data_IF_912767585731
#
_entry.id   IF_912767585731
#
_cell.length_a   1.000
_cell.length_b   1.000
_cell.length_c   1.000
_cell.angle_alpha   90.00
_cell.angle_beta   90.00
_cell.angle_gamma   90.00
#
_symmetry.space_group_name_H-M   'P 1'
#
loop_
_entity.id
_entity.type
_entity.pdbx_description
1 polymer ?
#
# COMPACT_ATOMS: atom_id res chain seq x y z
N UNK A 1 2.88 -4.92 -8.75
CA UNK A 1 3.87 -5.09 -7.27
C UNK A 1 5.07 -5.30 -7.02
N UNK A 2 6.04 -5.94 -8.19
CA UNK A 2 7.42 -5.95 -7.88
C UNK A 2 7.76 -4.45 -7.82
N UNK A 3 7.76 -3.37 -7.66
CA UNK A 3 7.70 -1.92 -7.56
C UNK A 3 7.47 -1.48 -6.07
N UNK A 4 6.57 -2.07 -5.29
CA UNK A 4 6.53 -1.96 -4.18
C UNK A 4 7.04 -1.78 -2.78
N UNK A 5 8.50 -1.87 -3.02
CA UNK A 5 9.49 -1.97 -2.27
C UNK A 5 9.39 -3.10 -1.51
N UNK A 6 8.96 -4.64 -1.40
CA UNK A 6 8.97 -5.86 -1.57
C UNK A 6 7.64 -5.90 -0.12
N UNK A 7 6.70 -5.05 -0.77
CA UNK A 7 5.25 -4.41 0.11
C UNK A 7 3.96 -5.26 -0.66
N UNK A 8 3.31 -6.21 -0.12
CA UNK A 8 2.32 -6.32 -0.47
C UNK A 8 1.25 -6.73 0.42
N UNK A 9 0.21 -6.10 0.19
CA UNK A 9 -1.35 -5.52 0.86
C UNK A 9 -1.88 -7.25 0.97
N UNK A 10 -2.68 -7.41 2.02
CA UNK A 10 -3.32 -8.51 2.18
C UNK A 10 -4.81 -8.12 2.54
N UNK A 11 -5.72 -8.72 2.16
CA UNK A 11 -7.23 -7.83 2.27
C UNK A 11 -8.06 -9.16 2.66
N UNK A 12 -9.04 -9.81 3.90
CA UNK A 12 -9.30 -10.60 4.15
C UNK A 12 -11.14 -10.64 4.19
N UNK A 13 -11.32 -8.77 3.35
CA UNK A 13 -12.76 -8.59 3.06
C UNK A 13 -13.26 -8.03 4.26
N UNK A 14 -12.98 -7.73 5.43
CA UNK A 14 -13.16 -6.82 6.61
C UNK A 14 -12.05 -5.34 6.69
N UNK A 15 -10.70 -5.97 6.49
CA UNK A 15 -9.50 -4.97 6.30
C UNK A 15 -8.36 -5.54 5.58
N UNK A 16 -7.83 -4.13 5.73
CA UNK A 16 -6.73 -4.12 4.32
C UNK A 16 -5.34 -4.09 5.20
N UNK A 17 -4.39 -5.18 5.01
CA UNK A 17 -2.47 -4.77 5.93
C UNK A 17 -1.79 -4.72 4.87
N UNK A 18 -0.44 -4.38 5.46
CA UNK A 18 0.61 -4.21 4.38
C UNK A 18 1.47 -5.38 5.59
N UNK A 19 2.06 -6.11 4.37
CA UNK A 19 2.93 -6.93 4.82
C UNK A 19 4.62 -6.14 4.35
N UNK A 20 5.39 -6.10 4.97
CA UNK A 20 6.85 -5.65 4.08
C UNK A 20 7.79 -6.71 4.45
N UNK A 21 8.37 -6.84 3.52
CA UNK A 21 9.74 -8.17 3.77
C UNK A 21 11.33 -7.49 3.64
N UNK A 22 12.42 -7.95 4.31
CA UNK A 22 13.57 -6.64 4.63
C UNK A 22 14.15 -6.77 3.08
N UNK A 23 14.21 -8.08 2.18
CA UNK A 23 15.05 -8.13 1.02
C UNK A 23 14.09 -8.67 0.19
N UNK A 24 14.19 -8.65 -1.23
CA UNK A 24 14.03 -9.17 -2.70
C UNK A 24 13.44 -10.66 -2.73
N UNK A 25 12.45 -11.00 -3.43
CA UNK A 25 11.43 -12.66 -3.65
C UNK A 25 10.92 -12.77 -2.94
N UNK A 26 9.75 -12.14 -2.45
CA UNK A 26 8.71 -12.40 -2.32
C UNK A 26 8.25 -12.18 -3.48
N UNK A 27 8.46 -12.09 -4.32
CA UNK A 27 7.38 -12.41 -5.69
C UNK A 27 6.99 -13.41 -6.81
N UNK A 28 8.00 -14.63 -6.23
CA UNK A 28 7.86 -15.89 -6.93
C UNK A 28 7.01 -17.09 -6.64
N UNK A 29 6.21 -16.51 -5.99
CA UNK A 29 4.98 -17.62 -5.47
C UNK A 29 3.87 -16.59 -5.12
N UNK A 30 3.60 -15.37 -4.99
CA UNK A 30 2.38 -15.00 -4.88
C UNK A 30 2.13 -13.83 -6.14
N UNK A 31 0.37 -14.43 -6.41
CA UNK A 31 -0.02 -13.11 -7.81
C UNK A 31 -1.34 -12.19 -6.93
N UNK A 32 -1.67 -11.55 -7.56
CA UNK A 32 -2.60 -10.81 -6.95
C UNK A 32 -4.20 -11.59 -7.10
N UNK A 33 -4.79 -11.64 -6.16
CA UNK A 33 -5.93 -12.69 -5.93
C UNK A 33 -5.42 -13.87 -5.20
N UNK A 34 -4.24 -14.50 -4.84
CA UNK A 34 -3.79 -15.42 -4.01
C UNK A 34 -4.14 -15.18 -2.62
N UNK A 35 -4.98 -15.92 -2.66
CA UNK A 35 -5.62 -16.62 -1.31
C UNK A 35 -3.99 -17.40 -0.27
N UNK A 36 -3.73 -16.78 0.82
CA UNK A 36 -2.99 -17.48 1.75
C UNK A 36 -3.52 -16.99 3.51
N UNK A 37 -2.24 -17.75 3.78
CA UNK A 37 -2.70 -18.31 5.56
C UNK A 37 -1.28 -17.70 5.75
N UNK A 38 -1.26 -16.76 6.67
CA UNK A 38 0.19 -16.12 7.60
C UNK A 38 0.04 -16.68 8.88
N UNK A 39 1.34 -16.88 9.52
CA UNK A 39 1.38 -16.83 11.22
C UNK A 39 1.86 -15.98 11.37
N UNK A 40 1.04 -15.29 12.15
CA UNK A 40 1.34 -13.58 12.81
C UNK A 40 1.80 -13.88 13.92
N UNK A 41 2.25 -15.01 14.50
CA UNK A 41 2.53 -15.08 16.00
C UNK A 41 3.51 -14.63 16.17
N UNK A 42 4.25 -13.71 17.56
CA UNK A 42 5.39 -12.91 17.15
C UNK A 42 5.52 -11.77 16.70
N UNK A 43 4.59 -11.21 15.77
CA UNK A 43 4.80 -10.17 14.75
C UNK A 43 3.86 -9.01 15.44
N UNK A 44 4.24 -8.01 15.30
CA UNK A 44 3.49 -6.43 15.64
C UNK A 44 3.12 -5.98 15.12
N UNK A 45 1.27 -5.50 15.25
CA UNK A 45 0.61 -4.66 14.27
C UNK A 45 0.87 -3.61 15.03
N UNK A 46 0.96 -2.19 13.63
CA UNK A 46 0.59 -1.29 14.14
C UNK A 46 0.36 -0.21 12.89
N UNK A 47 0.58 1.19 12.69
CA UNK A 47 1.18 1.93 11.66
C UNK A 47 1.75 2.16 11.27
N UNK A 48 2.48 2.50 9.82
CA UNK A 48 3.47 2.99 9.30
C UNK A 48 2.94 4.31 8.15
N UNK A 49 3.08 5.27 8.34
CA UNK A 49 2.58 6.62 7.93
C UNK A 49 1.00 6.46 7.38
N UNK A 50 0.09 6.41 8.40
CA UNK A 50 -1.22 5.90 8.77
C UNK A 50 -1.73 4.58 7.77
N UNK A 51 -0.88 3.61 7.24
CA UNK A 51 -1.14 2.66 7.09
C UNK A 51 -1.18 1.61 7.47
N UNK A 52 -2.34 0.32 7.88
CA UNK A 52 -1.93 -0.72 8.67
C UNK A 52 -0.70 -1.68 8.48
N UNK A 53 0.30 -1.98 9.34
CA UNK A 53 1.12 -2.93 9.07
C UNK A 53 0.98 -3.89 9.71
N UNK A 54 1.97 -5.14 9.61
CA UNK A 54 2.59 -6.32 10.73
C UNK A 54 3.76 -6.49 9.69
N UNK A 55 4.53 -6.63 10.95
CA UNK A 55 5.80 -6.88 10.90
C UNK A 55 6.83 -7.52 12.05
N UNK A 56 7.82 -7.10 12.17
CA UNK A 56 8.74 -7.99 13.31
C UNK A 56 8.83 -6.98 14.11
N UNK A 57 8.72 -6.90 15.19
CA UNK A 57 8.98 -5.22 16.06
C UNK A 57 10.06 -4.75 16.33
N UNK A 58 9.68 -3.21 16.26
CA UNK A 58 11.17 -2.57 16.34
C UNK A 58 11.05 -1.72 17.28
N UNK A 59 11.64 -1.68 18.39
CA UNK A 59 11.63 -0.72 19.27
C UNK A 59 12.58 0.64 19.38
N UNK A 60 12.19 1.55 19.01
CA UNK A 60 12.79 2.88 19.26
C UNK A 60 13.08 3.19 20.36
N UNK A 61 13.91 3.29 21.29
CA UNK A 61 14.19 3.28 22.84
C UNK A 61 14.42 5.03 22.97
N UNK A 62 14.52 5.97 21.90
CA UNK A 62 14.43 7.29 22.35
C UNK A 62 13.15 7.56 22.36
N UNK A 63 12.28 7.24 21.88
CA UNK A 63 10.61 7.60 21.60
C UNK A 63 9.79 6.63 22.36
N UNK A 64 10.88 5.52 23.37
CA UNK A 64 9.83 4.67 23.93
C UNK A 64 8.50 4.11 23.16
N UNK A 65 8.68 3.30 22.02
CA UNK A 65 7.78 3.15 20.81
C UNK A 65 8.33 2.22 20.05
N UNK A 66 7.21 0.81 20.09
CA UNK A 66 7.22 -0.44 19.33
C UNK A 66 6.88 0.08 18.05
N UNK A 67 7.35 -0.25 17.15
CA UNK A 67 7.22 -0.15 15.15
C UNK A 67 7.07 -2.04 14.63
N UNK A 68 5.84 -1.97 14.13
CA UNK A 68 5.93 -2.87 12.91
C UNK A 68 7.17 -2.87 12.02
N UNK A 69 8.01 -3.50 11.77
CA UNK A 69 9.48 -3.66 10.74
C UNK A 69 9.47 -4.45 9.51
N UNK A 70 10.12 -4.36 9.13
CA UNK A 70 10.02 -5.48 8.05
C UNK A 70 10.55 -6.65 8.70
N UNK A 71 9.74 -7.94 8.01
CA UNK A 71 10.08 -9.53 8.13
C UNK A 71 11.34 -9.83 7.31
N UNK A 72 12.40 -10.86 7.99
CA UNK A 72 13.17 -11.33 7.24
C UNK A 72 12.75 -12.28 5.93
N UNK A 73 13.75 -12.20 5.39
CA UNK A 73 12.77 -12.98 3.73
C UNK A 73 12.75 -14.42 4.44
N UNK A 74 13.73 -15.22 5.40
CA UNK A 74 13.89 -16.74 5.51
C UNK A 74 12.40 -16.71 6.84
N UNK A 75 12.58 -15.97 7.59
CA UNK A 75 11.14 -15.88 8.16
C UNK A 75 9.83 -15.66 7.55
N UNK A 76 9.96 -15.09 6.80
CA UNK A 76 8.95 -14.58 5.89
C UNK A 76 8.19 -15.91 5.12
N UNK A 77 9.41 -16.83 4.82
CA UNK A 77 8.99 -18.20 3.90
C UNK A 77 8.67 -19.03 5.05
N UNK A 78 9.30 -19.19 6.00
CA UNK A 78 8.58 -19.88 6.95
C UNK A 78 6.74 -19.72 7.72
N UNK A 79 6.65 -18.14 7.10
CA UNK A 79 5.30 -17.92 8.02
C UNK A 79 4.06 -17.94 7.34
N UNK A 80 4.09 -17.82 5.78
CA UNK A 80 3.10 -18.19 5.19
C UNK A 80 3.20 -19.43 4.25
N UNK A 81 2.01 -19.68 3.84
CA UNK A 81 1.49 -20.86 2.86
C UNK A 81 -0.11 -20.60 1.81
N UNK A 82 0.86 -20.75 0.07
CA UNK A 82 0.02 -19.92 -0.67
C UNK A 82 -1.19 -20.99 -0.58
N UNK A 83 -2.39 -20.66 -0.83
CA UNK A 83 -3.73 -22.09 -0.76
C UNK A 83 -4.66 -21.29 -2.14
N UNK A 84 -4.09 -22.90 -2.81
CA UNK A 84 -5.11 -23.26 -4.22
C UNK A 84 -4.42 -22.56 -5.37
N UNK A 85 -5.14 -21.89 -6.39
CA UNK A 85 -4.59 -20.85 -7.11
C UNK A 85 -5.11 -19.73 -7.02
N UNK A 86 -4.19 -19.04 -7.38
CA UNK A 86 -5.13 -17.62 -7.75
C UNK A 86 -5.94 -16.96 -8.72
N UNK A 87 -6.79 -15.93 -7.83
CA UNK A 87 -7.53 -15.95 -8.71
C UNK A 87 -8.11 -14.33 -8.70
N UNK A 88 -7.47 -13.85 -9.73
CA UNK A 88 -7.24 -12.05 -9.66
C UNK A 88 -9.19 -11.12 -9.41
N UNK A 89 -9.93 -12.47 -9.91
CA UNK A 89 -11.56 -11.74 -9.50
C UNK A 89 -11.70 -11.59 -7.61
N UNK A 90 -11.20 -12.20 -7.49
CA UNK A 90 -10.85 -12.29 -5.59
C UNK A 90 -10.26 -10.84 -5.17
N UNK A 91 -9.67 -9.88 -5.82
CA UNK A 91 -8.72 -8.57 -5.35
C UNK A 91 -9.64 -7.78 -6.63
N UNK A 92 -11.34 -7.75 -6.23
CA UNK A 92 -12.09 -6.80 -6.59
C UNK A 92 -11.60 -5.43 -5.87
N UNK A 93 -12.06 -4.34 -6.70
CA UNK A 93 -11.59 -2.84 -5.38
C UNK A 93 -12.91 -2.47 -5.29
N UNK A 94 -12.82 -1.96 -3.85
CA UNK A 94 -14.03 -1.57 -3.35
C UNK A 94 -14.31 -0.29 -4.19
N UNK A 95 -15.27 0.39 -4.58
CA UNK A 95 -16.12 1.70 -5.08
C UNK A 95 -16.42 2.44 -4.03
N UNK A 96 -15.54 3.49 -3.91
CA UNK A 96 -16.13 4.53 -3.97
C UNK A 96 -16.01 5.63 -4.53
N UNK A 97 -17.60 5.84 -4.62
CA UNK A 97 -18.37 6.60 -5.38
C UNK A 97 -18.45 8.50 -5.55
N UNK A 98 -17.67 8.87 -4.18
CA UNK A 98 -17.67 10.26 -3.81
C UNK A 98 -16.25 10.04 -3.16
N UNK A 99 -15.40 10.60 -3.72
CA UNK A 99 -13.78 11.25 -3.23
C UNK A 99 -14.38 11.89 -1.72
N UNK A 100 -15.17 12.81 -1.67
CA UNK A 100 -15.38 13.31 -0.64
C UNK A 100 -15.32 13.15 0.57
N UNK A 101 -15.58 11.95 0.59
CA UNK A 101 -16.56 10.73 1.63
C UNK A 101 -14.93 10.50 2.26
N UNK A 102 -14.02 10.33 1.61
CA UNK A 102 -12.26 9.95 2.65
C UNK A 102 -12.23 11.07 3.50
N UNK A 103 -12.48 12.00 3.02
CA UNK A 103 -12.16 13.38 4.23
C UNK A 103 -12.91 13.12 5.62
N UNK A 104 -14.10 12.29 5.75
CA UNK A 104 -14.32 11.78 6.91
C UNK A 104 -13.30 10.06 7.42
N UNK A 105 -12.59 10.92 8.62
CA UNK A 105 -11.21 9.73 9.13
C UNK A 105 -11.42 8.34 9.14
N UNK A 106 -13.20 8.24 10.00
CA UNK A 106 -13.18 6.86 10.03
C UNK A 106 -13.27 5.95 8.56
N UNK A 107 -13.95 6.95 7.50
CA UNK A 107 -13.92 6.62 6.23
C UNK A 107 -12.60 5.78 5.88
N UNK A 108 -11.60 6.75 6.12
CA UNK A 108 -10.78 6.68 5.37
C UNK A 108 -9.49 5.56 5.58
N UNK A 109 -9.84 5.47 7.06
CA UNK A 109 -8.87 4.46 8.07
C UNK A 109 -9.74 2.62 7.49
N UNK A 110 -10.64 2.93 7.25
CA UNK A 110 -11.84 1.47 6.91
C UNK A 110 -11.15 0.91 5.73
N UNK A 111 -11.01 2.05 4.71
CA UNK A 111 -10.11 1.71 3.53
C UNK A 111 -8.57 1.43 3.53
N UNK A 112 -8.34 2.23 4.47
CA UNK A 112 -6.61 1.69 4.58
C UNK A 112 -5.98 0.53 4.32
N UNK A 113 -4.93 0.12 3.36
CA UNK A 113 -4.83 -0.90 2.64
C UNK A 113 -5.39 -2.27 2.04
N UNK A 114 -6.52 -1.43 1.40
CA UNK A 114 -7.38 -2.00 0.71
C UNK A 114 -7.34 -1.56 -0.88
N UNK A 115 -7.33 -2.22 -1.63
CA UNK A 115 -7.79 -1.72 -2.86
C UNK A 115 -9.21 -0.92 -3.26
N UNK A 116 -9.34 0.02 -4.06
CA UNK A 116 -9.86 0.63 -3.93
C UNK A 116 -9.84 1.46 -5.56
N UNK A 117 -11.69 1.71 -5.94
CA UNK A 117 -11.48 2.81 -6.93
C UNK A 117 -12.46 4.07 -7.01
N UNK A 118 -11.83 4.94 -6.90
CA UNK A 118 -12.32 6.51 -6.78
C UNK A 118 -13.21 7.09 -8.15
N UNK A 119 -13.91 7.28 -7.86
CA UNK A 119 -14.77 7.65 -9.13
C UNK A 119 -14.66 9.19 -8.97
N UNK A 120 -15.18 9.88 -9.69
CA UNK A 120 -15.51 11.44 -10.25
C UNK A 120 -14.49 12.38 -9.52
N UNK A 121 -13.31 11.84 -9.86
CA UNK A 121 -12.04 12.41 -9.16
C UNK A 121 -11.48 13.02 -10.36
N UNK A 122 -10.72 14.54 -10.61
CA UNK A 122 -9.56 15.01 -11.41
C UNK A 122 -8.68 15.86 -10.41
N UNK A 123 -8.19 15.80 -11.02
CA UNK A 123 -6.36 16.26 -10.65
C UNK A 123 -6.28 17.91 -10.63
N UNK A 124 -5.68 18.02 -9.64
CA UNK A 124 -5.58 19.59 -9.17
C UNK A 124 -4.51 19.94 -10.50
N UNK A 125 -3.81 19.03 -11.17
CA UNK A 125 -2.38 19.67 -12.00
C UNK A 125 -2.88 18.43 -13.36
N UNK A 126 -3.98 18.87 -14.44
CA UNK A 126 -4.23 18.12 -15.18
C UNK A 126 -3.35 18.16 -16.26
N UNK A 127 -2.83 16.82 -17.22
CA UNK A 127 -1.76 17.06 -18.52
C UNK A 127 -0.43 16.66 -17.44
N UNK A 128 -0.18 16.37 -16.19
CA UNK A 128 0.91 15.90 -15.53
C UNK A 128 1.49 14.65 -15.74
N UNK A 129 2.37 14.64 -16.13
CA UNK A 129 2.87 12.90 -16.04
C UNK A 129 2.84 12.30 -14.80
N UNK A 130 2.52 11.00 -14.54
CA UNK A 130 2.41 10.72 -13.26
C UNK A 130 3.62 10.27 -12.09
N UNK A 131 4.61 9.89 -13.15
CA UNK A 131 6.16 9.44 -12.67
C UNK A 131 6.88 10.60 -13.90
N UNK A 132 6.87 11.33 -13.39
CA UNK A 132 8.22 12.12 -14.86
C UNK A 132 9.50 11.22 -14.64
N UNK A 133 10.46 10.17 -14.82
CA UNK A 133 11.80 10.12 -14.85
C UNK A 133 12.75 10.75 -14.06
N UNK A 134 12.88 11.89 -14.27
CA UNK A 134 13.62 13.44 -13.84
C UNK A 134 13.42 13.09 -11.92
N UNK A 135 11.92 13.09 -12.04
CA UNK A 135 12.10 13.68 -11.12
C UNK A 135 12.09 12.54 -9.59
N UNK A 136 11.02 11.28 -10.52
CA UNK A 136 11.50 9.73 -9.72
C UNK A 136 12.51 9.40 -9.62
N UNK A 137 13.86 9.70 -10.38
CA UNK A 137 15.00 9.14 -10.08
C UNK A 137 15.84 9.58 -8.80
N UNK A 138 15.65 11.43 -8.71
CA UNK A 138 16.23 11.70 -8.20
C UNK A 138 16.03 11.46 -6.55
N UNK A 139 14.75 11.08 -6.46
CA UNK A 139 14.38 11.12 -5.13
C UNK A 139 14.26 9.22 -4.50
N UNK A 140 14.32 8.43 -5.69
CA UNK A 140 13.97 7.15 -5.51
C UNK A 140 12.24 6.79 -4.87
N UNK A 141 11.14 7.93 -4.57
CA UNK A 141 10.13 7.22 -4.46
C UNK A 141 8.64 7.75 -5.37
N UNK A 142 9.21 8.03 -6.18
CA UNK A 142 8.05 8.43 -7.50
C UNK A 142 7.16 9.97 -7.02
N UNK A 143 6.61 10.47 -7.81
CA UNK A 143 5.85 11.57 -7.56
C UNK A 143 3.81 11.57 -6.73
N UNK A 144 3.46 12.31 -6.58
CA UNK A 144 2.45 12.23 -6.11
C UNK A 144 1.73 13.67 -6.58
N UNK A 145 0.23 13.13 -7.40
CA UNK A 145 -0.76 14.03 -7.57
C UNK A 145 -1.75 14.23 -7.22
N UNK A 146 -2.18 14.92 -6.93
CA UNK A 146 -3.55 15.15 -5.58
C UNK A 146 -4.21 15.48 -6.52
N UNK A 147 -6.05 14.64 -6.24
CA UNK A 147 -6.78 15.33 -6.23
C UNK A 147 -7.51 16.99 -6.38
N UNK A 148 -8.20 17.39 -6.86
CA UNK A 148 -9.08 18.71 -6.90
C UNK A 148 -10.09 18.63 -5.77
N UNK A 149 -10.22 19.32 -5.06
CA UNK A 149 -11.16 20.01 -4.07
C UNK A 149 -10.48 19.45 -2.69
N UNK A 150 -9.54 18.62 -2.32
CA UNK A 150 -9.10 18.40 -1.31
C UNK A 150 -7.98 19.28 -0.69
N UNK A 151 -8.56 19.89 0.13
CA UNK A 151 -7.72 20.81 0.46
C UNK A 151 -6.85 20.57 1.94
N UNK A 152 -5.78 20.43 2.26
CA UNK A 152 -4.94 19.59 3.01
C UNK A 152 -5.26 19.91 4.74
N UNK A 153 -5.81 21.39 4.65
CA UNK A 153 -5.50 21.44 6.07
C UNK A 153 -6.07 20.05 6.48
N UNK A 154 -5.85 19.32 5.78
CA UNK A 154 -6.26 18.65 5.29
C UNK A 154 -5.75 17.66 5.03
N UNK A 155 -5.72 16.75 4.52
CA UNK A 155 -5.49 15.49 4.00
C UNK A 155 -5.32 15.73 2.30
N UNK A 156 -4.83 16.08 1.80
CA UNK A 156 -4.63 15.96 0.12
C UNK A 156 -4.82 14.54 0.12
N UNK A 157 -5.87 14.55 -0.96
CA UNK A 157 -6.16 13.05 -1.23
C UNK A 157 -5.26 12.59 -2.67
N UNK A 158 -4.09 11.86 -2.95
CA UNK A 158 -3.49 11.88 -4.21
C UNK A 158 -3.64 10.41 -4.76
N UNK A 159 -2.87 10.21 -6.01
CA UNK A 159 -2.09 9.10 -5.89
C UNK A 159 -0.65 9.26 -6.39
N UNK A 160 -0.10 8.17 -5.46
CA UNK A 160 1.82 8.61 -5.27
C UNK A 160 1.84 6.85 -6.67
N UNK A 161 2.29 7.71 -7.33
CA UNK A 161 3.10 6.79 -8.25
C UNK A 161 4.74 6.40 -8.22
N UNK A 162 4.91 5.19 -8.51
CA UNK A 162 6.49 4.90 -8.22
C UNK A 162 6.96 5.14 -9.88
N UNK A 163 7.93 5.47 -9.85
CA UNK A 163 8.80 6.04 -11.24
C UNK A 163 8.90 4.82 -11.74
N UNK A 164 9.14 3.37 -11.51
CA UNK A 164 9.16 1.89 -12.12
C UNK A 164 7.96 1.37 -12.20
N UNK A 165 6.55 2.13 -12.21
CA UNK A 165 5.21 2.06 -13.02
C UNK A 165 5.60 2.04 -14.28
N UNK A 166 4.39 0.54 -14.86
CA UNK A 166 4.35 0.79 -16.38
C UNK A 166 4.00 2.09 -16.91
N UNK A 167 3.12 2.67 -16.05
CA UNK A 167 2.55 3.94 -16.97
C UNK A 167 2.68 5.13 -16.24
N UNK A 168 3.99 4.78 -15.71
CA UNK A 168 4.65 6.17 -14.84
C UNK A 168 4.97 7.57 -15.95
N UNK A 169 4.91 7.34 -17.20
CA UNK A 169 5.49 8.07 -18.56
C UNK A 169 4.34 8.54 -19.18
N UNK A 170 3.22 8.01 -18.68
CA UNK A 170 1.70 8.69 -18.87
C UNK A 170 1.40 9.88 -18.41
N UNK A 171 0.19 10.26 -18.96
CA UNK A 171 -0.31 12.08 -18.46
C UNK A 171 -1.79 11.70 -18.16
#
# INVERSE_FOLDING_TARGET
EGNLYNQVTIDDGTAGMIICVAQGGMFGQLAVGQEILVNVGGLYYGTYRTQPQIGTPYTNFEKNQTYPSRINRNEWQSRFKAIGKADPMKATPIVVENASDLNVEANAYALAGRLVTLKNVEFNEPGKTFAPESEGYTTGYGVTLYFKGFTAQKKQIGVRTSCYADFAAET
#
